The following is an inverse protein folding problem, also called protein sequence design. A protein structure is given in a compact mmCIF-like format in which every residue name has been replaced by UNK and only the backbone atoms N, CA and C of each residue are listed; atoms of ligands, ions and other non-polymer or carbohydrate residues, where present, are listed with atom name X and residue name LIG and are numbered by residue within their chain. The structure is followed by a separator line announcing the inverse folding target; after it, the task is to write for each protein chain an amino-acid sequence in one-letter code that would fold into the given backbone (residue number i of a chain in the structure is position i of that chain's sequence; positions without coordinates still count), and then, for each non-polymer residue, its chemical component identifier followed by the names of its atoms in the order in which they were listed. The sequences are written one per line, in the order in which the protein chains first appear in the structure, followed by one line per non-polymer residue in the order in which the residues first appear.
data_IF_141497445616
#
_entry.id   IF_141497445616
#
_cell.length_a   1.000
_cell.length_b   1.000
_cell.length_c   1.000
_cell.angle_alpha   90.00
_cell.angle_beta   90.00
_cell.angle_gamma   90.00
#
_symmetry.space_group_name_H-M   'P 1'
#
loop_
_entity.id
_entity.type
_entity.pdbx_description
1 polymer ?
#
# COMPACT_ATOMS: atom_id res chain seq x y z
N UNK A 1 -6.03 19.41 2.36
CA UNK A 1 -6.10 18.28 2.61
C UNK A 1 -4.92 17.47 2.15
N UNK A 2 -4.63 16.40 3.04
CA UNK A 2 -3.79 15.54 2.41
C UNK A 2 -3.94 13.89 2.95
N UNK A 3 -4.09 13.32 2.33
CA UNK A 3 -4.26 11.29 2.42
C UNK A 3 -3.45 10.67 2.52
N UNK A 4 -3.19 9.84 3.51
CA UNK A 4 -1.82 8.75 3.53
C UNK A 4 -3.21 7.16 2.66
N UNK A 5 -2.83 7.04 2.42
CA UNK A 5 -3.37 5.77 1.54
C UNK A 5 -3.05 4.30 2.09
N UNK A 6 -2.09 4.07 2.95
CA UNK A 6 -1.67 2.98 3.41
C UNK A 6 -1.33 3.05 5.13
N UNK A 7 -2.66 2.76 5.65
CA UNK A 7 -1.90 2.60 6.78
C UNK A 7 -2.68 1.08 7.37
N UNK A 8 -2.10 0.92 8.87
CA UNK A 8 -2.95 -0.61 8.86
C UNK A 8 -3.39 -0.62 10.91
N UNK A 9 -4.16 -1.15 10.72
CA UNK A 9 -5.13 -0.77 12.52
C UNK A 9 -5.31 -1.90 12.69
N UNK A 10 -4.79 -2.86 14.00
CA UNK A 10 -4.85 -4.02 14.53
C UNK A 10 -5.02 -4.16 16.17
N UNK A 11 -6.08 -5.15 16.71
CA UNK A 11 -5.86 -5.41 18.30
C UNK A 11 -4.84 -6.58 18.10
N UNK A 12 -3.91 -6.44 18.64
CA UNK A 12 -2.71 -7.30 18.41
C UNK A 12 -2.91 -9.09 19.54
N UNK A 13 -3.28 -10.09 18.55
CA UNK A 13 -3.25 -11.56 19.12
C UNK A 13 -2.32 -12.09 18.66
N UNK A 14 -1.34 -12.48 19.03
CA UNK A 14 -0.25 -13.61 18.38
C UNK A 14 -0.45 -14.60 17.41
N UNK A 15 -1.62 -15.25 17.57
CA UNK A 15 -1.92 -16.46 16.48
C UNK A 15 -2.72 -15.28 15.32
N UNK A 16 -2.85 -14.59 15.44
CA UNK A 16 -3.95 -13.86 14.08
C UNK A 16 -2.52 -13.09 13.38
N UNK A 17 -1.47 -12.78 13.87
CA UNK A 17 -0.88 -12.23 13.23
C UNK A 17 1.00 -12.45 12.99
N UNK A 18 0.83 -14.02 12.92
CA UNK A 18 1.58 -14.77 13.04
C UNK A 18 3.46 -13.96 12.01
N UNK A 19 2.69 -13.31 11.06
CA UNK A 19 3.64 -12.44 10.26
C UNK A 19 4.96 -11.41 11.29
N UNK A 20 3.67 -10.91 12.58
CA UNK A 20 5.02 -9.97 13.54
C UNK A 20 5.49 -11.14 14.45
N UNK A 21 6.94 -11.18 14.32
CA UNK A 21 7.53 -11.98 15.04
C UNK A 21 8.19 -11.12 16.10
N UNK A 22 8.99 -12.15 17.35
CA UNK A 22 9.85 -11.93 18.66
C UNK A 22 10.96 -10.33 18.18
N UNK A 23 11.36 -10.43 16.79
CA UNK A 23 12.42 -9.05 15.98
C UNK A 23 11.35 -8.43 15.65
N UNK A 24 9.94 -7.83 16.35
CA UNK A 24 8.97 -7.02 15.75
C UNK A 24 8.35 -6.42 17.03
N UNK A 25 8.87 -5.65 18.21
CA UNK A 25 8.05 -6.09 19.80
C UNK A 25 7.33 -4.80 19.85
N UNK A 26 7.76 -3.51 18.89
CA UNK A 26 7.20 -2.56 18.70
C UNK A 26 5.81 -2.98 18.31
N UNK A 27 5.58 -3.67 17.52
CA UNK A 27 3.95 -4.23 16.72
C UNK A 27 3.21 -4.71 17.31
N UNK A 28 3.67 -5.71 18.36
CA UNK A 28 3.36 -6.58 19.13
C UNK A 28 2.17 -6.12 20.52
N UNK A 29 1.45 -4.90 20.01
CA UNK A 29 0.06 -4.25 20.66
C UNK A 29 -0.91 -4.36 19.56
N UNK A 30 -1.61 -3.29 20.05
CA UNK A 30 -2.83 -2.62 19.50
C UNK A 30 -2.24 -1.32 18.90
N UNK A 31 -2.73 -1.32 17.93
CA UNK A 31 -2.83 0.05 16.83
C UNK A 31 -4.29 0.39 16.42
N UNK A 32 -4.55 1.42 16.55
CA UNK A 32 -6.09 2.26 16.22
C UNK A 32 -5.68 3.47 15.63
N UNK A 33 -6.93 4.23 15.33
CA UNK A 33 -7.13 5.44 14.34
C UNK A 33 -6.58 6.15 15.70
N UNK A 34 -7.30 6.18 16.90
CA UNK A 34 -6.65 7.23 17.57
C UNK A 34 -5.08 7.30 18.15
N UNK A 35 -4.33 6.34 17.80
CA UNK A 35 -2.61 6.34 18.25
C UNK A 35 -1.84 6.63 17.31
N UNK A 36 -2.77 7.22 15.83
CA UNK A 36 -1.92 7.82 14.89
C UNK A 36 -2.25 9.42 14.81
N UNK A 37 -3.64 9.55 15.22
CA UNK A 37 -4.39 11.08 15.14
C UNK A 37 -3.32 11.71 15.49
N UNK A 38 -2.79 12.20 16.02
CA UNK A 38 -2.11 13.36 16.61
C UNK A 38 -0.83 13.54 15.60
N UNK A 39 0.38 12.50 15.49
CA UNK A 39 1.43 12.46 14.85
C UNK A 39 0.76 12.92 13.58
N UNK A 40 -0.69 12.32 12.87
CA UNK A 40 -0.75 12.35 11.36
C UNK A 40 -0.98 14.45 11.73
N UNK A 41 -1.60 14.60 12.08
CA UNK A 41 -2.47 15.84 12.16
C UNK A 41 -1.33 17.07 11.86
N UNK A 42 -0.36 16.39 13.22
CA UNK A 42 1.10 17.41 13.66
C UNK A 42 1.72 17.64 11.90
N UNK A 43 1.44 16.32 11.55
CA UNK A 43 2.48 16.39 9.79
C UNK A 43 1.28 16.69 8.68
N UNK A 44 0.55 17.22 8.87
CA UNK A 44 -0.63 17.88 8.27
C UNK A 44 -1.74 16.90 7.34
N UNK A 45 -1.35 16.06 7.92
CA UNK A 45 -2.19 14.86 6.77
C UNK A 45 -3.57 14.39 8.31
N UNK A 46 -4.80 14.55 7.03
CA UNK A 46 -6.12 14.73 7.76
C UNK A 46 -6.87 13.61 7.57
N UNK A 47 -6.31 12.55 6.70
CA UNK A 47 -7.17 11.32 6.57
C UNK A 47 -6.14 10.29 6.18
N UNK A 48 -6.70 8.59 5.96
CA UNK A 48 -6.54 8.32 5.97
C UNK A 48 -7.32 6.51 5.19
N UNK A 49 -6.66 5.60 4.76
CA UNK A 49 -6.97 4.40 3.84
C UNK A 49 -6.97 3.56 5.16
N UNK A 50 -7.09 3.15 5.44
CA UNK A 50 -7.14 1.72 6.62
C UNK A 50 -6.96 0.51 5.70
N UNK A 51 -5.90 -0.30 5.67
CA UNK A 51 -5.25 -1.21 4.52
C UNK A 51 -5.57 -2.71 5.53
N UNK A 52 -5.71 -4.12 4.72
CA UNK A 52 -5.66 -5.51 5.60
C UNK A 52 -4.44 -5.85 5.87
N UNK A 53 -4.27 -6.38 7.23
CA UNK A 53 -3.07 -6.60 7.60
C UNK A 53 -3.03 -8.31 7.86
N UNK A 54 -3.87 -9.21 7.43
CA UNK A 54 -4.27 -10.03 8.20
C UNK A 54 -5.05 -10.54 6.65
N UNK A 55 -4.63 -11.98 6.22
CA UNK A 55 -5.95 -12.63 5.05
C UNK A 55 -6.86 -13.37 5.47
N UNK A 56 -7.28 -12.61 6.12
CA UNK A 56 -8.99 -13.26 6.92
C UNK A 56 -10.25 -12.09 6.92
N UNK A 57 -11.28 -12.66 6.66
CA UNK A 57 -12.76 -11.92 6.32
C UNK A 57 -12.84 -11.47 7.47
N UNK A 58 -12.63 -11.21 8.41
CA UNK A 58 -13.53 -10.31 9.90
C UNK A 58 -12.74 -9.44 9.97
N UNK A 59 -11.24 -9.80 9.34
CA UNK A 59 -10.53 -7.95 9.24
C UNK A 59 -11.44 -6.82 8.47
N UNK A 60 -12.15 -7.26 6.91
CA UNK A 60 -13.05 -6.46 6.69
C UNK A 60 -13.84 -5.91 7.26
N UNK A 61 -14.18 -6.95 7.72
CA UNK A 61 -15.51 -6.28 9.42
C UNK A 61 -14.68 -5.16 10.26
N UNK A 62 -14.02 -5.63 10.41
CA UNK A 62 -13.13 -4.57 11.43
C UNK A 62 -12.74 -3.63 11.25
N UNK A 63 -12.06 -3.73 10.22
CA UNK A 63 -11.49 -2.17 9.24
C UNK A 63 -13.00 -1.47 9.01
N UNK A 64 -14.12 -1.93 8.17
CA UNK A 64 -15.14 -0.92 7.79
C UNK A 64 -15.54 -0.42 9.39
N UNK A 65 -15.64 -1.37 10.66
CA UNK A 65 -16.05 -0.85 11.95
C UNK A 65 -15.31 0.55 11.93
N UNK A 66 -14.44 0.50 12.09
CA UNK A 66 -13.35 1.24 12.15
C UNK A 66 -13.49 2.41 11.95
N UNK A 67 -13.75 2.28 10.21
CA UNK A 67 -14.44 3.53 9.31
C UNK A 67 -15.77 3.95 9.92
N UNK A 68 -16.63 3.39 10.32
CA UNK A 68 -17.58 4.42 10.79
C UNK A 68 -17.46 5.12 11.98
N UNK A 69 -16.56 4.32 12.86
CA UNK A 69 -16.29 4.84 14.11
C UNK A 69 -15.35 5.92 14.12
N UNK A 70 -14.41 6.30 13.05
CA UNK A 70 -13.46 7.19 13.06
C UNK A 70 -13.93 8.09 11.61
N UNK A 71 -13.92 9.11 11.76
CA UNK A 71 -14.12 9.91 10.76
C UNK A 71 -12.75 10.24 9.52
N UNK A 72 -11.91 10.13 10.32
CA UNK A 72 -10.19 10.27 9.22
C UNK A 72 -10.07 9.03 9.04
N UNK A 73 -10.61 8.09 8.73
CA UNK A 73 -10.70 6.57 7.84
C UNK A 73 -12.10 6.89 6.98
N UNK A 74 -11.19 7.58 5.86
CA UNK A 74 -12.03 7.79 4.72
C UNK A 74 -12.57 6.20 3.51
N UNK A 75 -11.44 5.05 3.62
CA UNK A 75 -11.64 3.53 3.24
C UNK A 75 -11.05 2.68 3.50
N UNK A 76 -11.45 1.88 3.22
CA UNK A 76 -10.78 0.95 3.55
C UNK A 76 -10.29 -0.40 2.34
N UNK A 77 -9.33 -1.23 2.18
CA UNK A 77 -8.92 -2.10 1.55
C UNK A 77 -8.62 -3.03 2.10
N UNK A 78 -10.30 -4.24 1.80
CA UNK A 78 -10.07 -5.37 2.65
C UNK A 78 -9.35 -6.52 2.09
N UNK A 79 -9.35 -7.51 3.35
CA UNK A 79 -9.23 -8.61 2.38
C UNK A 79 -10.25 -9.86 2.39
N UNK A 80 -10.34 -11.30 1.09
CA UNK A 80 -11.36 -11.87 0.84
C UNK A 80 -10.62 -12.68 0.39
N UNK A 81 -11.07 -14.21 0.23
CA UNK A 81 -10.74 -15.27 -0.83
C UNK A 81 -11.44 -14.76 -2.01
N UNK A 82 -10.21 -14.30 -2.69
CA UNK A 82 -11.28 -13.85 -4.38
C UNK A 82 -11.41 -15.08 -5.56
N UNK A 83 -11.15 -16.19 -5.22
CA UNK A 83 -11.35 -17.57 -5.57
C UNK A 83 -12.71 -18.08 -5.29
N UNK A 84 -13.39 -17.61 -4.14
CA UNK A 84 -13.95 -18.02 -3.38
C UNK A 84 -15.40 -18.29 -4.52
N UNK A 85 -15.94 -19.20 -4.32
CA UNK A 85 -17.88 -19.29 -5.24
C UNK A 85 -18.89 -18.30 -4.45
N UNK A 86 -18.69 -17.85 -2.97
CA UNK A 86 -19.46 -16.50 -2.86
C UNK A 86 -18.91 -15.79 -2.22
N UNK A 87 -17.82 -15.42 -3.50
CA UNK A 87 -17.34 -14.05 -3.38
C UNK A 87 -18.26 -12.62 -3.83
N UNK A 88 -19.32 -13.21 -5.09
CA UNK A 88 -20.27 -11.79 -5.24
C UNK A 88 -21.22 -11.75 -3.91
N UNK A 89 -22.14 -12.58 -3.19
CA UNK A 89 -22.56 -12.36 -2.38
C UNK A 89 -21.66 -11.59 -1.25
N UNK A 90 -20.66 -12.19 -0.79
CA UNK A 90 -19.37 -11.39 0.47
C UNK A 90 -19.64 -9.68 -0.30
N UNK A 91 -19.20 -9.38 -1.37
CA UNK A 91 -18.99 -8.36 -1.29
C UNK A 91 -20.45 -7.06 -1.74
N UNK A 92 -21.60 -7.83 -2.35
CA UNK A 92 -23.14 -7.66 -2.30
C UNK A 92 -23.08 -6.76 -0.60
N UNK A 93 -22.84 -7.29 0.23
CA UNK A 93 -22.66 -7.09 1.45
C UNK A 93 -22.01 -5.82 2.09
N UNK A 94 -20.98 -6.40 1.76
CA UNK A 94 -19.59 -5.11 2.13
C UNK A 94 -19.84 -3.91 1.72
N UNK A 95 -20.43 -4.45 0.41
CA UNK A 95 -20.75 -2.77 -0.46
C UNK A 95 -22.07 -1.95 -0.19
N UNK A 96 -22.54 -2.18 0.84
CA UNK A 96 -23.29 -1.86 1.69
C UNK A 96 -23.21 -0.57 2.83
N UNK A 97 -21.36 -0.51 2.95
CA UNK A 97 -20.75 0.63 3.87
C UNK A 97 -19.66 0.96 2.68
N UNK A 98 -20.11 2.49 2.92
CA UNK A 98 -19.49 3.34 1.91
C UNK A 98 -18.28 3.71 1.78
N UNK A 99 -17.72 3.08 2.89
CA UNK A 99 -16.22 3.15 3.27
C UNK A 99 -15.39 2.00 2.24
N UNK A 100 -15.73 1.02 1.98
CA UNK A 100 -15.14 -0.04 1.17
C UNK A 100 -14.87 0.57 -0.36
N UNK A 101 -13.65 0.03 -0.34
CA UNK A 101 -13.20 1.15 -1.54
C UNK A 101 -11.98 -0.41 -2.74
N UNK A 102 -11.51 -1.27 -1.77
CA UNK A 102 -10.85 -1.95 -2.40
C UNK A 102 -10.41 -3.41 -2.12
N UNK A 103 -9.66 -4.17 -2.20
CA UNK A 103 -9.19 -5.68 -1.65
C UNK A 103 -7.77 -5.47 -2.29
N UNK A 104 -6.69 -6.51 -1.19
CA UNK A 104 -5.61 -6.36 -1.47
C UNK A 104 -5.40 -7.80 -0.60
N UNK A 105 -4.39 -9.06 -1.89
CA UNK A 105 -4.25 -10.02 -1.25
C UNK A 105 -2.54 -10.00 -1.06
N UNK A 106 -2.05 -10.67 0.25
CA UNK A 106 -0.62 -10.53 0.32
C UNK A 106 0.14 -11.35 -1.06
N UNK A 107 -0.09 -11.34 -2.09
CA UNK A 107 0.75 -12.24 -2.97
C UNK A 107 1.67 -12.11 -2.75
N UNK A 108 2.82 -11.21 -2.09
CA UNK A 108 4.81 -11.51 -1.99
C UNK A 108 4.59 -12.54 -1.12
N UNK A 109 4.05 -13.16 -0.20
CA UNK A 109 4.07 -14.50 0.81
C UNK A 109 3.37 -15.68 0.23
N UNK A 110 3.03 -15.70 -1.19
CA UNK A 110 2.68 -16.86 -1.67
C UNK A 110 3.40 -17.79 -2.09
N UNK A 111 3.78 -19.20 -1.89
CA UNK A 111 4.51 -20.37 -2.32
C UNK A 111 4.90 -20.55 -3.63
N UNK A 112 3.55 -19.84 -4.99
CA UNK A 112 3.91 -19.81 -6.01
C UNK A 112 3.18 -18.69 -6.40
N UNK A 113 3.55 -17.43 -6.03
CA UNK A 113 3.07 -16.60 -7.21
C UNK A 113 2.74 -16.42 -9.12
N UNK A 114 3.47 -16.91 -9.73
CA UNK A 114 2.87 -16.71 -10.81
C UNK A 114 1.84 -17.91 -11.04
N UNK A 115 1.82 -19.02 -10.38
CA UNK A 115 0.75 -19.92 -10.07
C UNK A 115 -0.74 -19.05 -9.79
N UNK A 116 -0.93 -18.38 -8.34
CA UNK A 116 -1.92 -17.57 -7.75
C UNK A 116 -1.88 -16.60 -9.00
N UNK A 117 -0.87 -15.64 -9.25
CA UNK A 117 -1.18 -14.42 -10.72
C UNK A 117 -2.07 -14.95 -12.12
N UNK A 118 -1.66 -16.43 -12.33
CA UNK A 118 -2.03 -17.14 -13.49
C UNK A 118 -3.85 -17.89 -12.90
N UNK A 119 -3.73 -18.05 -12.03
CA UNK A 119 -5.49 -18.73 -11.24
C UNK A 119 -6.17 -18.44 -11.86
N UNK A 120 -7.26 -19.08 -12.43
CA UNK A 120 -8.55 -18.45 -13.51
C UNK A 120 -9.89 -18.12 -12.62
N UNK A 121 -9.26 -18.70 -11.15
CA UNK A 121 -10.50 -17.96 -10.23
C UNK A 121 -10.16 -16.69 -9.15
N UNK A 122 -8.94 -16.45 -9.11
CA UNK A 122 -8.25 -15.38 -8.67
C UNK A 122 -8.49 -14.75 -9.36
N UNK A 123 -7.55 -14.39 -10.96
CA UNK A 123 -8.41 -13.44 -12.07
C UNK A 123 -9.62 -13.08 -12.36
N UNK A 124 -10.79 -14.12 -12.49
CA UNK A 124 -12.27 -13.77 -12.25
C UNK A 124 -12.45 -12.59 -10.73
N UNK A 125 -12.73 -13.06 -9.76
CA UNK A 125 -12.37 -12.44 -8.78
C UNK A 125 -11.68 -10.90 -8.26
N UNK A 126 -10.58 -10.48 -9.46
CA UNK A 126 -10.35 -9.22 -9.48
C UNK A 126 -11.14 -8.68 -10.30
N UNK A 127 -11.36 -9.05 -11.47
CA UNK A 127 -12.04 -8.43 -12.84
C UNK A 127 -13.52 -8.19 -12.11
N UNK A 128 -14.14 -9.16 -11.27
CA UNK A 128 -15.39 -8.99 -10.15
C UNK A 128 -15.10 -8.10 -9.35
N UNK A 129 -14.40 -7.22 -8.50
CA UNK A 129 -14.04 -6.11 -8.40
C UNK A 129 -13.83 -4.88 -8.99
N UNK A 130 -13.15 -4.87 -9.93
CA UNK A 130 -13.09 -4.09 -11.32
C UNK A 130 -14.24 -3.58 -11.68
N UNK A 131 -15.15 -4.35 -11.96
CA UNK A 131 -16.34 -4.23 -12.40
C UNK A 131 -17.31 -3.53 -11.55
N UNK A 132 -16.89 -3.83 -10.45
CA UNK A 132 -17.98 -3.20 -9.32
C UNK A 132 -17.37 -1.80 -8.53
N UNK A 133 -16.46 -1.31 -9.36
CA UNK A 133 -15.14 -0.22 -9.35
C UNK A 133 -14.74 -0.09 -7.85
N UNK A 134 -14.39 -1.16 -7.37
CA UNK A 134 -13.60 -1.60 -6.73
C UNK A 134 -12.09 -1.62 -7.23
N UNK A 135 -10.75 -1.07 -6.28
CA UNK A 135 -9.34 -0.87 -6.50
C UNK A 135 -8.95 -2.71 -6.36
N UNK A 136 -7.78 -2.55 -6.57
CA UNK A 136 -6.99 -4.06 -5.77
C UNK A 136 -5.49 -3.55 -5.93
N UNK A 137 -5.13 -3.95 -4.76
CA UNK A 137 -4.03 -3.20 -4.26
C UNK A 137 -3.01 -4.38 -4.44
N UNK A 138 -2.08 -4.20 -5.37
CA UNK A 138 -1.04 -5.43 -5.60
C UNK A 138 0.14 -5.37 -4.94
N UNK A 139 0.30 -6.23 -4.14
CA UNK A 139 1.75 -6.30 -3.22
C UNK A 139 2.60 -7.52 -3.79
N UNK A 140 3.51 -7.07 -3.87
CA UNK A 140 5.00 -7.74 -4.56
C UNK A 140 6.27 -7.18 -4.15
N UNK A 141 7.30 -8.56 -3.98
CA UNK A 141 8.35 -8.30 -3.44
C UNK A 141 9.36 -7.52 -5.12
N UNK A 142 10.32 -6.80 -4.85
CA UNK A 142 11.04 -6.60 -6.44
C UNK A 142 11.15 -7.40 -7.29
N UNK A 143 11.55 -8.77 -7.10
CA UNK A 143 12.24 -9.93 -7.68
C UNK A 143 10.87 -10.40 -8.43
N UNK A 144 9.52 -9.91 -7.59
CA UNK A 144 8.38 -10.75 -8.15
C UNK A 144 7.35 -9.81 -9.58
N UNK A 145 7.71 -8.64 -9.70
CA UNK A 145 7.44 -7.59 -10.03
C UNK A 145 7.44 -7.94 -11.57
N UNK A 146 8.25 -8.95 -12.91
CA UNK A 146 8.05 -9.41 -13.56
C UNK A 146 6.79 -10.14 -13.91
N UNK A 147 5.94 -10.97 -12.63
CA UNK A 147 5.14 -12.22 -12.75
C UNK A 147 3.83 -11.66 -12.91
N UNK A 148 3.88 -10.31 -12.26
CA UNK A 148 2.74 -9.04 -12.38
C UNK A 148 2.12 -8.45 -13.58
N UNK A 149 3.38 -8.42 -13.90
CA UNK A 149 3.00 -7.71 -15.44
C UNK A 149 2.20 -8.09 -16.31
N UNK A 150 1.96 -9.29 -16.73
CA UNK A 150 0.91 -10.10 -17.38
C UNK A 150 -0.32 -9.74 -16.64
N UNK A 151 -0.83 -10.08 -15.35
CA UNK A 151 -1.64 -10.25 -14.77
C UNK A 151 -2.13 -8.83 -14.46
N UNK A 152 -1.40 -7.58 -14.50
CA UNK A 152 -1.71 -6.00 -13.92
C UNK A 152 -2.52 -5.89 -15.94
N UNK A 153 -1.65 -6.15 -16.66
CA UNK A 153 -2.33 -5.78 -18.31
C UNK A 153 -3.64 -6.40 -18.37
N UNK A 154 -4.45 -7.55 -17.67
CA UNK A 154 -5.18 -8.36 -18.07
C UNK A 154 -6.59 -7.51 -17.35
N UNK A 155 -6.32 -6.68 -15.98
CA UNK A 155 -7.15 -6.17 -15.44
C UNK A 155 -7.06 -4.72 -15.05
N UNK A 156 -7.51 -4.06 -16.33
CA UNK A 156 -7.78 -2.39 -17.19
C UNK A 156 -8.88 -2.30 -16.98
N UNK A 157 -9.87 -2.43 -16.29
CA UNK A 157 -11.48 -2.07 -16.33
C UNK A 157 -11.96 -1.03 -15.13
N UNK A 158 -10.75 -1.07 -14.05
CA UNK A 158 -10.65 0.13 -12.84
C UNK A 158 -9.11 0.15 -12.34
N UNK A 159 -8.78 0.93 -11.43
CA UNK A 159 -7.33 1.16 -10.86
C UNK A 159 -7.15 -0.28 -10.38
N UNK A 160 -5.97 -0.74 -10.41
CA UNK A 160 -4.50 -1.38 -9.65
C UNK A 160 -4.13 -0.25 -8.92
N UNK A 161 -3.70 -0.68 -7.64
CA UNK A 161 -2.34 0.11 -6.96
C UNK A 161 -1.06 -0.45 -6.55
N UNK A 162 -0.11 -0.31 -7.19
CA UNK A 162 0.95 -1.11 -6.79
C UNK A 162 1.53 -0.63 -5.00
N UNK A 163 1.85 -1.61 -4.34
CA UNK A 163 2.33 -0.94 -3.01
C UNK A 163 3.34 -0.60 -2.60
N UNK A 164 4.14 0.45 -1.76
CA UNK A 164 5.62 0.56 -1.64
C UNK A 164 6.50 0.41 -2.61
N UNK A 165 5.99 0.70 -4.51
CA UNK A 165 6.87 1.18 -5.03
C UNK A 165 7.41 -0.48 -5.48
N UNK A 166 6.53 -1.25 -5.44
CA UNK A 166 7.03 -2.69 -5.46
C UNK A 166 8.14 -3.10 -4.84
N UNK A 167 8.31 -2.35 -3.69
CA UNK A 167 9.48 -3.02 -2.69
C UNK A 167 10.77 -3.86 -2.93
N UNK A 168 11.26 -2.43 -3.82
CA UNK A 168 13.15 -2.39 -4.03
C UNK A 168 13.63 -3.47 -2.37
N UNK A 169 14.80 -4.30 -3.07
CA UNK A 169 15.38 -4.88 -1.97
C UNK A 169 16.33 -3.81 -1.69
N UNK A 170 16.00 -2.93 -0.82
CA UNK A 170 16.81 -1.70 -0.74
C UNK A 170 18.70 -2.20 0.44
N UNK A 171 17.89 -3.34 1.34
CA UNK A 171 19.32 -4.13 2.65
C UNK A 171 20.41 -4.25 1.04
N UNK A 172 20.11 -4.84 0.09
CA UNK A 172 20.91 -5.38 -1.28
C UNK A 172 21.51 -4.16 -2.40
N UNK A 173 21.02 -3.02 -1.78
CA UNK A 173 21.30 -1.76 -3.00
C UNK A 173 22.36 -1.52 -3.60
N UNK A 174 23.62 -1.65 -2.85
CA UNK A 174 25.03 -1.83 -2.77
C UNK A 174 24.96 -2.82 -4.20
N UNK A 175 23.89 -3.55 -4.39
CA UNK A 175 24.49 -4.38 -5.79
C UNK A 175 23.66 -3.60 -7.39
N UNK A 176 24.62 -3.75 -8.61
CA UNK A 176 24.16 -2.54 -9.57
C UNK A 176 22.88 -3.79 -10.15
N UNK A 177 22.85 -4.68 -9.95
CA UNK A 177 22.25 -5.75 -10.90
C UNK A 177 20.61 -5.64 -9.85
N UNK A 178 20.61 -5.33 -8.82
CA UNK A 178 19.30 -5.68 -8.12
C UNK A 178 18.56 -4.02 -8.68
N UNK A 179 19.47 -3.09 -8.22
CA UNK A 179 18.86 -1.83 -8.56
C UNK A 179 18.00 -1.41 -10.31
N UNK A 180 19.02 -2.08 -10.57
CA UNK A 180 18.72 -1.66 -12.18
C UNK A 180 17.80 -3.06 -12.48
N UNK A 181 17.26 -3.96 -12.57
CA UNK A 181 16.28 -5.12 -12.66
C UNK A 181 15.26 -4.36 -11.64
N UNK A 182 14.86 -4.58 -10.60
CA UNK A 182 13.94 -3.54 -10.26
C UNK A 182 13.69 -2.24 -11.18
N UNK A 183 14.67 -1.35 -11.35
CA UNK A 183 14.00 -0.41 -12.38
C UNK A 183 13.35 -0.86 -13.34
N UNK A 184 13.91 -1.33 -14.48
CA UNK A 184 13.22 -2.15 -15.41
C UNK A 184 12.10 -2.38 -15.50
N UNK A 185 11.63 -3.52 -14.69
CA UNK A 185 10.27 -3.68 -13.95
C UNK A 185 9.28 -3.08 -13.85
N UNK A 186 9.42 -1.92 -12.51
CA UNK A 186 8.77 -1.03 -12.53
C UNK A 186 8.40 0.06 -13.43
N UNK A 187 9.44 0.27 -14.20
CA UNK A 187 9.31 0.97 -15.91
C UNK A 187 8.20 0.16 -16.41
N UNK A 188 8.53 -1.01 -16.31
CA UNK A 188 7.46 -1.93 -17.54
C UNK A 188 6.19 -1.95 -16.39
N UNK A 189 5.46 -1.70 -15.71
CA UNK A 189 4.35 -1.77 -15.01
C UNK A 189 3.87 -0.64 -14.99
N UNK A 190 4.77 0.53 -14.66
CA UNK A 190 4.59 2.29 -15.43
C UNK A 190 3.70 2.69 -16.53
N UNK A 191 4.35 1.83 -17.63
CA UNK A 191 3.35 1.62 -18.91
C UNK A 191 1.78 1.10 -18.82
N UNK A 192 1.22 0.54 -18.01
CA UNK A 192 0.25 0.67 -18.06
C UNK A 192 -0.42 1.63 -17.28
N UNK A 193 -1.36 2.12 -18.04
CA UNK A 193 -2.22 3.60 -17.80
C UNK A 193 -3.20 3.44 -16.28
N UNK A 194 -3.46 2.55 -16.24
CA UNK A 194 -5.05 2.23 -15.00
C UNK A 194 -3.88 1.52 -13.46
N UNK A 195 -2.42 1.81 -13.78
CA UNK A 195 -1.72 1.17 -12.55
C UNK A 195 -1.38 2.40 -11.52
N UNK A 196 -1.82 2.62 -10.58
CA UNK A 196 -1.11 3.78 -9.72
C UNK A 196 0.06 2.72 -8.75
N UNK A 197 0.80 3.80 -7.90
CA UNK A 197 2.08 3.58 -7.15
C UNK A 197 1.63 4.26 -5.83
N UNK A 198 1.75 3.86 -4.99
CA UNK A 198 1.95 4.45 -3.48
C UNK A 198 3.67 4.63 -3.33
N UNK A 199 4.05 5.72 -2.80
CA UNK A 199 4.84 5.96 -1.86
C UNK A 199 5.33 5.68 -0.79
N UNK A 200 5.58 4.78 -0.20
CA UNK A 200 5.44 4.21 1.01
C UNK A 200 6.34 2.56 1.37
N UNK A 201 6.61 2.56 2.82
CA UNK A 201 6.87 1.21 3.03
C UNK A 201 8.08 0.57 2.64
N UNK A 202 8.62 1.97 2.12
CA UNK A 202 10.61 1.56 2.25
C UNK A 202 11.40 1.83 3.02
N UNK A 203 11.14 2.13 4.13
CA UNK A 203 12.12 2.41 5.36
C UNK A 203 12.22 1.10 6.06
N UNK A 204 11.27 0.06 6.18
CA UNK A 204 11.39 -1.66 6.33
C UNK A 204 11.79 -2.16 5.25
N UNK A 205 12.50 -1.91 4.36
CA UNK A 205 13.03 -2.57 2.92
C UNK A 205 14.20 -2.52 3.31
N UNK A 206 15.18 -1.80 4.03
CA UNK A 206 16.23 -1.14 4.37
C UNK A 206 16.85 -2.27 5.50
N UNK A 207 18.18 -2.41 5.84
CA UNK A 207 18.86 -2.98 7.03
C UNK A 207 18.39 -2.95 8.08
N UNK A 208 17.03 -2.09 8.39
CA UNK A 208 16.59 -1.60 9.95
C UNK A 208 16.70 -2.81 10.82
N UNK A 209 16.48 -4.08 11.13
CA UNK A 209 16.79 -4.97 11.80
C UNK A 209 17.86 -4.85 12.44
N UNK A 210 19.23 -4.13 11.39
CA UNK A 210 20.34 -4.68 11.98
C UNK A 210 20.97 -3.21 12.86
N UNK A 211 20.33 -2.31 11.90
CA UNK A 211 21.04 -0.91 12.08
C UNK A 211 20.28 -0.07 13.36
N UNK A 212 18.56 -0.41 14.13
CA UNK A 212 17.89 -0.24 14.88
C UNK A 212 17.63 1.14 14.07
N UNK A 213 17.89 1.69 13.28
CA UNK A 213 17.14 3.38 12.45
C UNK A 213 17.46 2.78 11.27
N UNK A 214 17.00 3.91 10.18
CA UNK A 214 17.20 4.21 8.44
C UNK A 214 18.06 4.90 8.52
N UNK A 215 19.35 4.02 8.35
CA UNK A 215 20.97 5.68 7.97
C UNK A 215 20.59 6.44 6.76
N UNK A 216 21.51 7.89 7.10
CA UNK A 216 21.89 8.56 6.01
C UNK A 216 21.66 7.93 4.16
N UNK A 217 21.98 6.84 4.10
CA UNK A 217 22.67 6.12 3.27
C UNK A 217 21.37 5.58 2.46
N UNK A 218 20.55 5.06 3.40
CA UNK A 218 19.34 4.20 3.13
C UNK A 218 18.15 5.26 2.65
N UNK A 219 18.24 6.62 3.42
CA UNK A 219 17.46 7.90 3.32
C UNK A 219 17.63 7.94 1.58
N UNK A 220 19.09 8.16 1.36
CA UNK A 220 19.54 8.55 -0.46
C UNK A 220 18.88 7.39 -1.20
N UNK A 221 18.85 5.70 -0.57
CA UNK A 221 18.34 4.94 -1.48
C UNK A 221 16.72 4.87 -1.93
N UNK A 222 15.90 5.18 -0.57
CA UNK A 222 14.95 5.47 -0.50
C UNK A 222 14.50 6.84 -1.47
N UNK A 223 14.89 8.17 -1.55
CA UNK A 223 14.52 9.41 -2.60
C UNK A 223 15.07 9.09 -3.80
N UNK A 224 15.93 8.43 -4.04
CA UNK A 224 16.40 7.65 -5.71
C UNK A 224 15.33 6.55 -6.22
N UNK A 225 14.58 5.72 -5.08
CA UNK A 225 13.22 5.12 -5.58
C UNK A 225 12.21 6.05 -5.64
N UNK A 226 11.97 7.19 -4.66
CA UNK A 226 10.90 7.79 -5.05
C UNK A 226 11.14 8.73 -6.36
N UNK A 227 12.25 9.46 -6.59
CA UNK A 227 12.92 9.37 -7.96
C UNK A 227 12.39 8.80 -9.51
N UNK A 228 12.95 8.02 -9.67
CA UNK A 228 12.46 6.32 -10.38
C UNK A 228 10.93 6.55 -10.32
N UNK A 229 10.56 6.68 -9.42
CA UNK A 229 8.87 5.84 -9.09
C UNK A 229 8.26 7.15 -10.05
N UNK A 230 8.64 8.36 -10.05
CA UNK A 230 8.33 9.80 -10.35
C UNK A 230 8.64 9.87 -11.57
N UNK A 231 9.44 9.44 -12.36
CA UNK A 231 10.20 9.32 -13.90
C UNK A 231 9.11 8.11 -14.43
N UNK A 232 9.10 7.26 -13.66
CA UNK A 232 8.10 6.11 -14.41
C UNK A 232 6.52 6.37 -14.58
N UNK A 233 6.21 6.89 -13.64
CA UNK A 233 4.68 7.11 -12.71
C UNK A 233 3.97 8.27 -13.52
N UNK A 234 4.89 9.83 -13.17
CA UNK A 234 4.23 10.78 -13.13
C UNK A 234 3.51 11.46 -12.61
N UNK A 235 3.27 12.57 -11.66
CA UNK A 235 2.97 12.99 -10.39
C UNK A 235 1.80 12.38 -10.32
N UNK A 236 0.72 12.33 -11.62
CA UNK A 236 -0.70 11.86 -11.59
C UNK A 236 -0.83 10.28 -11.14
N UNK A 237 -0.23 9.48 -10.91
CA UNK A 237 -0.26 8.11 -10.78
C UNK A 237 0.76 7.78 -9.54
N UNK A 238 1.11 9.00 -8.95
CA UNK A 238 1.87 8.29 -7.33
C UNK A 238 0.70 9.22 -6.16
N UNK A 239 1.00 8.20 -5.11
CA UNK A 239 0.32 8.69 -3.53
C UNK A 239 1.24 8.47 -2.30
N UNK A 240 0.68 9.46 -1.73
CA UNK A 240 1.39 8.97 -0.03
C UNK A 240 0.91 7.83 0.62
N UNK A 241 1.85 7.04 0.66
CA UNK A 241 1.47 6.12 2.04
C UNK A 241 2.29 6.05 3.34
N UNK A 242 1.86 6.15 4.48
CA UNK A 242 3.06 5.70 5.90
C UNK A 242 3.32 4.60 6.01
N UNK A 243 2.82 3.34 5.21
CA UNK A 243 2.72 1.79 6.00
C UNK A 243 2.87 1.98 7.68
N UNK A 244 1.76 3.03 8.24
CA UNK A 244 1.81 3.10 9.93
C UNK A 244 1.39 1.74 10.40
N UNK A 245 1.45 1.10 11.56
CA UNK A 245 2.56 1.10 11.89
C UNK A 245 3.69 1.01 11.54
N UNK A 246 3.53 -0.08 10.15
CA UNK A 246 4.84 -1.13 10.31
C UNK A 246 5.99 -0.38 10.22
N UNK A 247 6.06 0.45 9.55
CA UNK A 247 7.32 1.80 9.73
C UNK A 247 7.35 1.90 10.51
N UNK A 248 7.03 1.80 12.08
CA UNK A 248 7.57 2.15 13.13
C UNK A 248 8.91 0.75 13.69
N UNK A 249 8.98 0.01 12.98
CA UNK A 249 9.77 -1.25 12.70
C UNK A 249 11.12 -0.41 12.59
N UNK A 250 11.43 0.52 11.72
CA UNK A 250 13.00 1.37 10.60
C UNK A 250 12.54 2.73 11.34
N UNK A 251 11.55 3.45 11.28
CA UNK A 251 10.92 4.88 11.27
C UNK A 251 10.88 5.04 12.72
N UNK A 252 11.83 6.35 13.04
CA UNK A 252 11.77 6.78 14.53
C UNK A 252 10.65 7.72 14.76
N UNK A 253 9.74 7.87 13.80
CA UNK A 253 8.23 8.39 14.00
C UNK A 253 7.31 8.45 12.48
N UNK A 254 6.40 8.75 12.86
CA UNK A 254 5.33 9.04 11.80
C UNK A 254 5.61 10.41 10.92
N UNK A 255 6.49 11.32 11.37
CA UNK A 255 6.83 12.39 10.42
C UNK A 255 8.02 12.48 10.03
N UNK A 256 9.22 11.40 10.28
CA UNK A 256 9.86 10.61 9.50
C UNK A 256 10.12 10.18 8.21
N UNK A 257 8.47 9.27 7.99
CA UNK A 257 8.23 9.00 6.71
C UNK A 257 7.41 9.71 5.77
N UNK A 258 6.65 10.86 6.59
CA UNK A 258 6.38 12.18 5.98
C UNK A 258 6.93 13.12 5.16
N UNK A 259 8.07 13.08 6.10
CA UNK A 259 9.58 14.03 5.21
C UNK A 259 9.74 13.46 4.68
N UNK A 260 10.23 12.38 4.66
CA UNK A 260 10.64 11.47 2.75
C UNK A 260 9.90 11.88 1.61
N UNK A 261 8.71 11.65 1.90
CA UNK A 261 7.51 12.11 0.58
C UNK A 261 7.49 13.48 0.72
N UNK A 262 7.75 14.45 1.42
CA UNK A 262 7.80 16.16 1.19
C UNK A 262 9.50 16.09 0.61
N UNK A 263 10.15 15.53 1.07
CA UNK A 263 11.63 15.87 0.34
C UNK A 263 11.57 15.21 -1.58
N UNK A 264 10.82 14.70 -2.21
CA UNK A 264 10.04 14.30 -3.19
C UNK A 264 9.33 16.01 -3.75
N UNK A 265 8.17 16.22 -2.74
CA UNK A 265 7.35 16.89 -3.73
C UNK A 265 7.60 18.42 -2.88
N UNK A 266 8.87 18.63 -2.70
CA UNK A 266 9.42 19.82 -2.33
C UNK A 266 9.74 20.57 -3.94
N UNK A 267 9.78 20.25 -4.72
CA UNK A 267 10.27 20.45 -6.26
C UNK A 267 8.36 20.29 -7.34
N UNK A 268 7.56 19.98 -6.47
CA UNK A 268 6.38 19.89 -7.29
C UNK A 268 5.48 21.31 -7.29
N UNK A 269 4.77 21.45 -8.18
CA UNK A 269 4.42 22.61 -8.47
C UNK A 269 2.81 22.38 -7.85
N UNK A 270 2.09 23.14 -7.50
CA UNK A 270 0.66 23.40 -6.55
C UNK A 270 0.04 22.43 -6.83
N UNK A 271 0.02 22.46 -8.57
CA UNK A 271 -0.98 21.13 -9.11
C UNK A 271 -0.20 19.46 -8.81
N UNK A 272 0.59 19.48 -8.86
CA UNK A 272 1.37 18.03 -8.90
C UNK A 272 1.10 17.86 -7.25
N UNK A 273 1.49 18.44 -6.40
CA UNK A 273 1.42 18.48 -4.56
C UNK A 273 -0.32 18.02 -4.97
N UNK A 274 -1.18 18.41 -4.69
CA UNK A 274 -2.81 18.47 -5.28
C UNK A 274 -2.65 16.89 -5.25
N UNK A 275 -2.15 16.86 -6.59
CA UNK A 275 -2.69 15.41 -7.36
C UNK A 275 -1.90 14.22 -6.06
N UNK A 276 -0.46 14.16 -6.05
CA UNK A 276 -0.29 13.66 -4.96
C UNK A 276 -0.98 13.14 -3.70
N UNK A 277 -1.15 14.14 -2.91
CA UNK A 277 -0.91 14.33 -1.44
C UNK A 277 -2.42 13.50 -1.82
N UNK A 278 -3.73 14.20 -2.48
CA UNK A 278 -5.34 14.27 -2.43
C UNK A 278 -5.86 13.73 -3.31
N UNK A 279 -5.84 14.09 -4.88
CA UNK A 279 -6.42 13.69 -5.87
C UNK A 279 -6.15 12.34 -6.42
N UNK A 280 -4.66 11.46 -6.39
CA UNK A 280 -5.29 10.28 -7.15
C UNK A 280 -5.64 9.20 -5.94
N UNK A 281 -5.45 9.53 -4.71
CA UNK A 281 -5.76 9.08 -3.93
C UNK A 281 -7.86 8.86 -4.27
N UNK A 282 -8.78 10.07 -4.13
CA UNK A 282 -9.31 10.25 -4.52
C UNK A 282 -9.90 9.31 -5.77
N UNK A 283 -9.36 9.43 -6.50
CA UNK A 283 -9.37 8.88 -8.18
C UNK A 283 -9.23 7.30 -7.44
N UNK A 284 -8.18 6.76 -7.62
CA UNK A 284 -7.85 5.19 -6.90
C UNK A 284 -8.96 4.76 -6.12
N UNK A 285 -9.65 5.16 -5.08
CA UNK A 285 -10.19 4.93 -4.38
C UNK A 285 -12.05 5.36 -4.06
N UNK A 286 -12.24 6.07 -5.17
CA UNK A 286 -13.45 6.86 -5.67
C UNK A 286 -13.61 7.15 -4.13
N UNK A 287 -12.81 8.34 -3.29
CA UNK A 287 -13.33 9.08 -2.11
C UNK A 287 -14.25 10.02 -2.59
N UNK A 288 -15.34 9.90 -1.73
CA UNK A 288 -16.12 11.11 -1.89
C UNK A 288 -15.60 12.33 -1.67
N UNK A 289 -15.67 13.41 -2.43
CA UNK A 289 -15.00 14.81 -1.59
C UNK A 289 -16.08 15.32 -0.25
N UNK A 290 -15.15 15.64 0.75
CA UNK A 290 -16.27 15.87 2.13
C UNK A 290 -16.31 17.52 1.85
#
# INVERSE_FOLDING_TARGET
MKIDTHQHYWRYQPQDFGWINDGMPVLQQDFLPADCLEPMHAAGITASIAVQARSMEQETDFLLQLAADNPSVLGVVGWTDLRSAQLQERLENWMQNPALRGFRHIVQDEPDVPGLLNDAAFQRGVAHLQRKGLSYDVLLFGHQLPDAQAFCARHDQHWLVLDHVGKPALRDWKQPDIAARWRKDLRALARLPHLMCKLSGLVTETAWSTAKAVSAGDHAAILQCYDEALEAFGPQRLMFGSDWPVALLAASSYSEVVHLAESLTAKFSETENELFWLENAISAYKITKL
#
